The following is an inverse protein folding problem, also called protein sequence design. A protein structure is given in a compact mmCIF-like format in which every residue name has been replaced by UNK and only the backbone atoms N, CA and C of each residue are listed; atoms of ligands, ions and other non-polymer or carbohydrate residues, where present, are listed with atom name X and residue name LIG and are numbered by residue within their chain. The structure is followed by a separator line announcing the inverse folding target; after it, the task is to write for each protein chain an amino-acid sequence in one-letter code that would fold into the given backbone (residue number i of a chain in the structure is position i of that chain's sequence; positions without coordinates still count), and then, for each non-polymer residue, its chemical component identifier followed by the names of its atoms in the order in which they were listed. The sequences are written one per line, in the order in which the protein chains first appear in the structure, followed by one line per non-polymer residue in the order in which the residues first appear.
data_IF_369022066014
#
_entry.id   IF_369022066014
#
_cell.length_a   1.000
_cell.length_b   1.000
_cell.length_c   1.000
_cell.angle_alpha   90.00
_cell.angle_beta   90.00
_cell.angle_gamma   90.00
#
_symmetry.space_group_name_H-M   'P 1'
#
loop_
_entity.id
_entity.type
_entity.pdbx_description
1 polymer ?
#
# COMPACT_ATOMS: atom_id res chain seq x y z
N UNK A 1 -10.83 -16.57 -7.94
CA UNK A 1 -10.64 -15.98 -6.86
C UNK A 1 -9.77 -16.45 -5.94
N UNK A 2 -8.50 -15.13 -5.97
CA UNK A 2 -6.94 -15.87 -5.18
C UNK A 2 -6.92 -15.20 -3.95
N UNK A 3 -5.95 -15.31 -2.95
CA UNK A 3 -5.43 -14.69 -1.98
C UNK A 3 -3.82 -14.53 -2.15
N UNK A 4 -3.42 -13.70 -1.90
CA UNK A 4 -1.87 -13.66 -2.02
C UNK A 4 -1.58 -12.91 -0.60
N UNK A 5 -0.74 -13.16 0.04
CA UNK A 5 -0.49 -12.73 1.76
C UNK A 5 1.20 -13.11 2.13
N UNK A 6 1.91 -12.44 2.23
CA UNK A 6 2.87 -12.70 2.73
C UNK A 6 3.58 -11.37 3.08
N UNK A 7 4.78 -11.58 3.51
CA UNK A 7 5.76 -10.56 4.37
C UNK A 7 7.14 -10.50 2.85
N UNK A 8 7.25 -8.97 2.95
CA UNK A 8 8.64 -9.04 2.30
C UNK A 8 9.71 -8.19 3.39
N UNK A 9 10.90 -8.57 3.73
CA UNK A 9 12.06 -7.94 4.61
C UNK A 9 13.08 -7.03 4.03
N UNK A 10 13.53 -5.94 4.40
CA UNK A 10 14.33 -4.87 3.77
C UNK A 10 15.13 -4.66 5.15
N UNK A 11 16.76 -4.25 4.40
CA UNK A 11 16.95 -3.76 5.97
C UNK A 11 16.88 -2.21 6.54
N UNK A 12 17.26 -2.31 7.89
CA UNK A 12 16.98 -1.34 9.07
C UNK A 12 15.44 -1.87 9.29
N UNK A 13 15.16 -2.75 9.50
CA UNK A 13 14.46 -3.76 10.25
C UNK A 13 12.85 -3.66 9.75
N UNK A 14 13.16 -2.87 8.57
CA UNK A 14 11.98 -2.75 7.74
C UNK A 14 10.99 -3.72 7.13
N UNK A 15 9.71 -4.08 7.77
CA UNK A 15 8.91 -5.32 6.91
C UNK A 15 7.84 -4.49 6.08
N UNK A 16 7.42 -5.06 5.06
CA UNK A 16 6.05 -5.31 4.10
C UNK A 16 5.11 -5.95 4.43
N UNK A 17 4.18 -6.00 5.12
CA UNK A 17 3.02 -7.14 4.96
C UNK A 17 2.25 -6.72 3.70
N UNK A 18 2.03 -7.71 3.19
CA UNK A 18 0.99 -7.71 1.56
C UNK A 18 -0.05 -8.43 2.12
N UNK A 19 -0.90 -8.12 1.65
CA UNK A 19 -2.48 -8.60 1.42
C UNK A 19 -2.52 -8.26 0.01
N UNK A 20 -3.51 -9.09 -0.46
CA UNK A 20 -4.15 -8.96 -1.85
C UNK A 20 -5.22 -9.57 -2.33
N UNK A 21 -6.22 -9.67 -2.87
CA UNK A 21 -7.48 -10.08 -3.52
C UNK A 21 -7.39 -10.26 -4.73
N UNK A 22 -7.28 -11.52 -5.67
CA UNK A 22 -7.10 -11.40 -6.83
C UNK A 22 -8.06 -12.05 -8.24
N UNK A 23 -8.64 -11.50 -8.98
CA UNK A 23 -9.87 -12.02 -9.76
C UNK A 23 -8.96 -12.78 -10.73
N UNK A 24 -9.33 -13.77 -11.22
CA UNK A 24 -8.41 -14.61 -12.37
C UNK A 24 -9.52 -15.36 -13.45
N UNK A 25 -10.60 -15.10 -13.19
CA UNK A 25 -11.72 -16.07 -13.87
C UNK A 25 -11.58 -15.67 -15.23
N UNK A 26 -10.93 -14.12 -15.59
CA UNK A 26 -10.50 -13.73 -17.17
C UNK A 26 -9.25 -12.64 -16.74
N UNK A 27 -8.65 -13.23 -18.32
CA UNK A 27 -7.21 -12.53 -18.43
C UNK A 27 -7.14 -10.95 -18.89
N UNK A 28 -6.39 -10.07 -18.70
CA UNK A 28 -5.07 -10.84 -17.42
C UNK A 28 -6.45 -10.74 -15.81
N UNK A 29 -5.14 -11.13 -14.73
CA UNK A 29 -6.15 -11.25 -13.92
C UNK A 29 -5.71 -9.34 -13.00
N UNK A 30 -6.58 -9.10 -12.27
CA UNK A 30 -6.93 -8.01 -11.76
C UNK A 30 -6.82 -8.09 -10.26
N UNK A 31 -6.04 -7.37 -9.34
CA UNK A 31 -6.36 -7.03 -8.12
C UNK A 31 -7.55 -6.38 -7.82
N UNK A 32 -8.72 -7.02 -7.14
CA UNK A 32 -10.11 -6.33 -6.59
C UNK A 32 -10.19 -5.72 -5.18
N UNK A 33 -8.88 -5.59 -4.33
CA UNK A 33 -9.24 -5.33 -2.95
C UNK A 33 -7.52 -5.58 -2.50
N UNK A 34 -6.99 -4.73 -2.16
CA UNK A 34 -5.68 -5.34 -1.20
C UNK A 34 -5.75 -4.30 -0.10
N UNK A 35 -4.50 -4.45 0.89
CA UNK A 35 -3.77 -3.61 1.86
C UNK A 35 -2.84 -4.23 2.10
N UNK A 36 -1.73 -3.07 1.99
CA UNK A 36 -0.27 -3.24 2.43
C UNK A 36 0.10 -2.61 3.35
N UNK A 37 0.87 -3.05 4.58
CA UNK A 37 1.65 -2.38 5.42
C UNK A 37 3.35 -2.37 5.87
N UNK A 38 3.32 -0.94 6.22
CA UNK A 38 5.19 -0.95 6.20
C UNK A 38 5.53 -0.60 7.66
N UNK A 39 5.66 -1.58 8.28
CA UNK A 39 6.32 -0.78 9.67
C UNK A 39 8.25 -1.26 10.01
N UNK A 40 8.73 -0.33 10.78
CA UNK A 40 10.24 -0.38 11.31
C UNK A 40 9.96 -0.86 12.54
N UNK A 41 10.24 -2.48 12.67
CA UNK A 41 10.35 -3.37 13.80
C UNK A 41 8.81 -3.21 14.45
N UNK A 42 8.61 -2.73 15.33
CA UNK A 42 7.49 -2.47 16.19
C UNK A 42 6.63 -1.08 15.86
N UNK A 43 6.82 -0.61 15.28
CA UNK A 43 6.36 0.88 14.29
C UNK A 43 5.57 0.64 13.37
N UNK A 44 4.67 1.10 13.31
CA UNK A 44 4.09 0.74 11.78
C UNK A 44 4.18 2.39 11.17
N UNK A 45 5.02 2.52 10.16
CA UNK A 45 5.63 3.89 9.54
C UNK A 45 4.20 4.58 8.66
N UNK A 46 3.41 3.38 7.85
CA UNK A 46 2.36 3.57 6.66
C UNK A 46 1.44 2.65 6.13
N UNK A 47 0.16 2.65 5.89
CA UNK A 47 -0.13 1.66 5.08
C UNK A 47 -1.15 2.08 3.86
N UNK A 48 -1.29 1.25 2.85
CA UNK A 48 -2.62 1.54 2.06
C UNK A 48 -3.64 0.45 1.88
N UNK A 49 -4.76 1.25 1.46
CA UNK A 49 -5.88 0.29 1.27
C UNK A 49 -6.75 0.90 0.51
N UNK A 50 -7.83 0.01 -0.14
CA UNK A 50 -8.85 0.81 -1.16
C UNK A 50 -10.24 1.03 -0.40
N UNK A 51 -10.40 1.32 0.67
CA UNK A 51 -11.14 0.90 1.57
C UNK A 51 -11.80 3.04 0.66
N UNK A 52 -13.42 2.66 0.25
CA UNK A 52 -14.22 4.12 -0.33
C UNK A 52 -14.20 5.18 0.73
N UNK A 53 -13.78 5.79 0.30
CA UNK A 53 -14.21 7.43 1.36
C UNK A 53 -14.50 8.47 0.15
N UNK A 54 -15.88 8.44 -0.05
CA UNK A 54 -16.67 9.22 -1.25
C UNK A 54 -17.14 10.38 -0.67
N UNK A 55 -17.20 10.56 0.37
CA UNK A 55 -17.12 12.00 1.14
C UNK A 55 -15.92 13.05 1.10
N UNK A 56 -14.78 12.43 0.99
CA UNK A 56 -14.02 12.81 1.22
C UNK A 56 -12.93 13.29 0.48
N UNK A 57 -13.33 14.64 -0.31
CA UNK A 57 -13.12 15.69 -1.42
C UNK A 57 -11.48 15.72 -1.35
N UNK A 58 -10.34 15.53 -0.96
CA UNK A 58 -9.34 15.34 -0.69
C UNK A 58 -8.86 13.60 -0.91
N UNK A 59 -9.37 13.18 -1.10
CA UNK A 59 -8.83 11.80 -2.00
C UNK A 59 -10.20 11.17 -3.19
N UNK A 60 -10.59 12.06 -3.70
CA UNK A 60 -11.01 11.69 -4.69
C UNK A 60 -9.94 11.38 -6.17
N UNK A 61 -8.91 12.34 -6.21
CA UNK A 61 -8.27 12.16 -6.85
C UNK A 61 -7.42 11.28 -7.05
N UNK A 62 -7.68 10.18 -6.33
CA UNK A 62 -7.21 8.33 -6.80
C UNK A 62 -8.13 7.73 -5.93
N UNK A 63 -9.29 7.81 -6.11
CA UNK A 63 -10.17 7.15 -5.55
C UNK A 63 -10.62 5.44 -5.98
N UNK A 64 -10.46 4.71 -5.31
CA UNK A 64 -10.42 4.33 -3.81
C UNK A 64 -9.36 4.99 -2.90
N UNK A 65 -8.04 4.32 -4.01
CA UNK A 65 -7.05 4.13 -2.86
C UNK A 65 -6.35 5.31 -2.36
N UNK A 66 -5.99 5.64 -1.73
CA UNK A 66 -5.22 6.23 -0.32
C UNK A 66 -4.03 5.67 0.33
N UNK A 67 -3.43 6.64 0.89
CA UNK A 67 -1.88 6.47 2.17
C UNK A 67 -2.64 6.61 3.00
N UNK A 68 -2.31 5.50 4.46
CA UNK A 68 -2.36 6.33 5.70
C UNK A 68 -1.06 6.61 6.10
N UNK A 69 -0.89 7.80 6.61
CA UNK A 69 0.84 8.37 7.36
C UNK A 69 0.57 9.40 8.73
N UNK A 70 1.19 8.97 9.61
CA UNK A 70 1.31 10.09 10.61
C UNK A 70 1.23 11.22 10.39
N UNK A 71 0.89 12.37 11.92
CA UNK A 71 0.42 11.67 12.94
C UNK A 71 -0.90 11.24 12.92
N UNK A 72 -1.28 10.95 13.62
CA UNK A 72 -3.02 10.29 13.42
C UNK A 72 -3.41 9.30 12.46
N UNK A 73 -2.24 8.03 12.28
CA UNK A 73 -2.04 7.10 11.42
C UNK A 73 -3.75 6.97 10.55
N UNK A 74 -4.91 6.40 11.75
CA UNK A 74 -5.69 6.19 11.63
C UNK A 74 -6.99 7.29 10.81
N UNK A 75 -6.33 8.25 10.65
CA UNK A 75 -7.89 9.19 10.15
C UNK A 75 -6.44 10.42 9.36
N UNK A 76 -5.15 9.98 9.54
CA UNK A 76 -4.34 11.28 8.75
C UNK A 76 -4.07 10.02 6.86
N UNK A 77 -4.91 10.76 6.07
CA UNK A 77 -4.75 9.86 4.38
C UNK A 77 -4.59 11.22 3.71
N UNK A 78 -4.06 10.37 2.64
CA UNK A 78 -3.59 11.32 1.46
C UNK A 78 -3.63 10.43 0.29
N UNK A 79 -3.93 11.26 -0.55
CA UNK A 79 -4.10 10.34 -1.99
C UNK A 79 -2.36 9.51 -2.17
N UNK A 80 -3.15 8.33 -3.52
CA UNK A 80 -2.10 7.67 -3.74
C UNK A 80 -1.83 7.32 -5.53
N UNK A 81 -1.45 8.24 -6.47
CA UNK A 81 -1.71 7.82 -7.40
C UNK A 81 -1.17 6.63 -7.73
N UNK A 82 0.03 6.11 -7.14
CA UNK A 82 1.01 4.82 -7.49
C UNK A 82 0.31 3.74 -6.83
N UNK A 83 -0.95 3.49 -6.70
CA UNK A 83 -1.63 2.36 -6.42
C UNK A 83 -2.77 2.24 -7.85
N UNK A 84 -3.01 0.88 -7.79
CA UNK A 84 -4.20 0.25 -8.54
C UNK A 84 -4.52 -1.34 -8.77
N UNK A 85 -5.81 -1.10 -9.19
CA UNK A 85 -6.35 -2.74 -9.44
C UNK A 85 -5.98 -3.21 -10.67
N UNK A 86 -5.47 -2.71 -11.53
CA UNK A 86 -5.29 -3.60 -13.13
C UNK A 86 -3.64 -3.31 -13.44
N UNK A 87 -3.04 -2.96 -12.51
CA UNK A 87 -1.28 -3.45 -12.66
C UNK A 87 -1.11 -4.03 -10.85
N UNK A 88 0.31 -4.83 -10.72
CA UNK A 88 0.75 -4.76 -9.56
C UNK A 88 0.97 -3.90 -8.90
N UNK A 89 0.98 -3.40 -7.72
CA UNK A 89 1.35 -2.64 -6.98
C UNK A 89 2.75 -3.04 -6.31
N UNK A 90 3.07 -3.81 -5.76
CA UNK A 90 4.09 -4.60 -5.20
C UNK A 90 5.50 -3.61 -5.60
N UNK A 91 5.76 -3.51 -6.87
CA UNK A 91 7.34 -3.48 -7.33
C UNK A 91 7.11 -1.23 -6.67
N UNK A 92 6.09 -0.54 -7.36
CA UNK A 92 6.25 0.57 -6.42
C UNK A 92 6.34 0.64 -5.26
N UNK A 93 5.63 -0.38 -3.99
CA UNK A 93 6.10 -0.68 -2.65
C UNK A 93 7.47 -0.63 -2.42
N UNK A 94 7.90 -1.94 -3.19
CA UNK A 94 9.45 -1.90 -2.55
C UNK A 94 10.18 -0.48 -3.27
N UNK A 95 10.03 -0.10 -4.55
CA UNK A 95 10.79 1.00 -4.59
C UNK A 95 10.99 2.09 -3.73
N UNK A 96 9.35 2.55 -3.04
CA UNK A 96 9.42 3.68 -1.98
C UNK A 96 10.37 2.85 -0.68
N UNK A 97 10.14 1.71 -0.17
CA UNK A 97 10.29 1.25 1.14
C UNK A 97 12.46 1.77 0.59
N UNK A 98 13.10 1.51 -0.37
CA UNK A 98 14.66 1.18 -1.00
C UNK A 98 14.69 2.53 -1.00
N UNK A 99 13.58 3.71 -1.25
CA UNK A 99 13.88 4.81 -1.18
C UNK A 99 13.98 5.65 -0.02
N UNK A 100 13.50 5.19 1.08
CA UNK A 100 13.07 5.62 2.30
C UNK A 100 14.25 4.99 3.13
N UNK A 101 14.96 4.04 2.82
CA UNK A 101 15.93 3.08 3.21
C UNK A 101 17.36 3.96 2.82
N UNK A 102 17.24 4.17 1.79
CA UNK A 102 18.41 5.14 1.33
C UNK A 102 18.73 6.38 1.75
N UNK A 103 17.10 7.15 1.61
CA UNK A 103 17.45 8.66 2.92
C UNK A 103 17.78 8.44 4.35
N UNK A 104 17.75 7.40 5.09
CA UNK A 104 17.76 7.41 6.61
C UNK A 104 19.27 7.02 6.33
N UNK A 105 19.79 6.69 5.31
CA UNK A 105 21.54 6.69 5.22
C UNK A 105 22.17 8.06 4.61
N UNK A 106 21.66 8.75 4.67
CA UNK A 106 22.04 10.47 4.52
C UNK A 106 22.29 11.31 5.08
#
# INVERSE_FOLDING_TARGET
MARVSGEVFFDQNIRLIVRERILYDRLPAVIDGYGYEVWQGTQKLYWYDAQPHPDDANLQSTFPHHKHIPPDIKHHRIPTPIMSFTRPNLPELIHEIETLITDYSR
#
